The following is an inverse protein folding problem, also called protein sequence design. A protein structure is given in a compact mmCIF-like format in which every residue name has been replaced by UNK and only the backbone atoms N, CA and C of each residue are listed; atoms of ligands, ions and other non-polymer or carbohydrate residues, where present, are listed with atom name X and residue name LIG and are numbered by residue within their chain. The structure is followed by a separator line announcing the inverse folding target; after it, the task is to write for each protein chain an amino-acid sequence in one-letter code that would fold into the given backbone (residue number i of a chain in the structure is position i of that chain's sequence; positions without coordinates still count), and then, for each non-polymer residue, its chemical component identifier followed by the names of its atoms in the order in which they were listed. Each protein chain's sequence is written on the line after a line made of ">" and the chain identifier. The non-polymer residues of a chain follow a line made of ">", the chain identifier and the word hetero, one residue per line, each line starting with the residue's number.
data_IF_066614492692
#
_entry.id   IF_066614492692
#
_cell.length_a   1.000
_cell.length_b   1.000
_cell.length_c   1.000
_cell.angle_alpha   90.00
_cell.angle_beta   90.00
_cell.angle_gamma   90.00
#
_symmetry.space_group_name_H-M   'P 1'
#
loop_
_entity.id
_entity.type
_entity.pdbx_description
1 polymer ?
#
# COMPACT_ATOMS: atom_id res chain seq x y z
N UNK A 1 -9.17 2.30 -9.56
CA UNK A 1 -8.66 3.63 -8.82
C UNK A 1 -9.66 5.23 -9.36
N UNK A 2 -10.00 5.35 -8.13
CA UNK A 2 -10.84 6.84 -8.15
C UNK A 2 -9.93 7.91 -8.82
N UNK A 3 -10.55 9.03 -9.18
CA UNK A 3 -9.69 10.66 -9.45
C UNK A 3 -9.06 10.79 -8.47
N UNK A 4 -8.26 11.61 -9.15
CA UNK A 4 -7.46 12.23 -8.15
C UNK A 4 -6.18 11.21 -7.62
N UNK A 5 -5.95 10.47 -7.55
CA UNK A 5 -4.50 9.37 -7.54
C UNK A 5 -3.62 9.75 -7.87
N UNK A 6 -2.34 10.05 -7.85
CA UNK A 6 -1.16 10.39 -8.15
C UNK A 6 -0.29 9.36 -8.48
N UNK A 7 0.24 8.67 -9.54
CA UNK A 7 0.60 7.32 -9.45
C UNK A 7 2.34 7.97 -10.29
N UNK A 8 3.45 7.41 -9.08
CA UNK A 8 4.46 7.94 -10.61
C UNK A 8 4.63 7.13 -11.24
N UNK A 9 6.36 6.51 -11.27
CA UNK A 9 7.17 5.55 -11.49
C UNK A 9 6.93 4.06 -10.85
N UNK A 10 5.64 4.09 -10.11
CA UNK A 10 5.05 3.14 -9.36
C UNK A 10 4.64 1.26 -9.86
N UNK A 11 4.78 0.19 -9.28
CA UNK A 11 4.42 -0.65 -9.99
C UNK A 11 3.08 -1.66 -9.77
N UNK A 12 2.07 -1.53 -10.40
CA UNK A 12 0.99 -1.75 -9.55
C UNK A 12 0.32 -3.21 -10.40
N UNK A 13 0.36 -4.44 -9.68
CA UNK A 13 0.44 -5.57 -9.93
C UNK A 13 -1.06 -6.21 -9.88
N UNK A 14 -1.61 -6.37 -10.84
CA UNK A 14 -3.18 -7.17 -11.13
C UNK A 14 -4.01 -6.20 -10.71
N UNK A 15 -4.46 -4.80 -11.18
CA UNK A 15 -5.09 -3.96 -11.09
C UNK A 15 -6.28 -4.41 -10.76
N UNK A 16 -7.34 -4.78 -11.12
CA UNK A 16 -8.23 -5.48 -10.67
C UNK A 16 -8.51 -6.14 -9.61
N UNK A 17 -7.73 -6.42 -8.52
CA UNK A 17 -7.37 -6.61 -7.43
C UNK A 17 -7.11 -5.34 -6.57
N UNK A 18 -6.71 -4.02 -7.02
CA UNK A 18 -6.29 -2.85 -6.17
C UNK A 18 -7.29 -1.82 -6.37
N UNK A 19 -7.70 -1.31 -5.16
CA UNK A 19 -8.36 -0.11 -4.82
C UNK A 19 -7.51 1.03 -4.36
N UNK A 20 -8.06 1.79 -5.03
CA UNK A 20 -6.91 3.20 -4.59
C UNK A 20 -7.99 4.73 -4.55
N UNK A 21 -7.70 4.69 -3.21
CA UNK A 21 -9.03 5.96 -3.09
C UNK A 21 -9.02 7.28 -3.59
N UNK A 22 -9.88 8.03 -3.22
CA UNK A 22 -9.35 9.34 -3.85
C UNK A 22 -8.35 10.60 -3.02
N UNK A 23 -7.68 11.21 -4.01
CA UNK A 23 -6.51 12.12 -3.55
C UNK A 23 -4.94 11.14 -2.60
N UNK A 24 -4.66 9.67 -2.84
CA UNK A 24 -4.15 9.45 -2.93
C UNK A 24 -2.71 9.01 -3.75
N UNK A 25 -1.55 9.08 -2.79
CA UNK A 25 -0.11 9.97 -3.75
C UNK A 25 0.20 8.24 -3.67
N UNK A 26 0.65 7.41 -4.75
CA UNK A 26 1.58 6.45 -4.90
C UNK A 26 3.14 7.47 -5.09
N UNK A 27 4.37 6.93 -4.44
CA UNK A 27 5.66 7.18 -4.37
C UNK A 27 6.49 6.49 -6.51
N UNK A 28 7.12 7.19 -6.55
CA UNK A 28 7.98 6.46 -7.17
C UNK A 28 8.56 5.28 -6.75
N UNK A 29 8.89 4.29 -7.87
CA UNK A 29 9.45 2.66 -7.18
C UNK A 29 8.38 2.04 -6.57
N UNK A 30 7.21 2.69 -5.52
CA UNK A 30 6.23 1.84 -4.94
C UNK A 30 6.08 0.66 -5.81
N UNK A 31 5.75 -0.28 -5.48
CA UNK A 31 5.24 -1.55 -5.96
C UNK A 31 3.94 -2.30 -4.71
N UNK A 32 2.77 -2.60 -5.53
CA UNK A 32 1.52 -2.99 -5.48
C UNK A 32 1.10 -4.26 -5.33
N UNK A 33 0.57 -5.11 -5.24
CA UNK A 33 0.70 -6.41 -5.08
C UNK A 33 -0.30 -6.91 -4.89
N UNK A 34 -0.99 -7.46 -5.92
CA UNK A 34 -2.66 -8.33 -5.67
C UNK A 34 -2.17 -9.50 -5.54
N UNK A 35 -0.99 -10.03 -6.09
CA UNK A 35 -0.62 -11.33 -6.24
C UNK A 35 0.91 -11.63 -5.80
N UNK A 36 1.54 -12.92 -5.01
CA UNK A 36 2.77 -13.28 -4.41
C UNK A 36 2.73 -14.50 -4.77
N UNK A 37 3.74 -15.22 -5.21
CA UNK A 37 4.45 -16.40 -4.95
C UNK A 37 5.11 -16.62 -3.98
N UNK A 38 4.36 -18.08 -3.11
CA UNK A 38 5.22 -18.52 -1.99
C UNK A 38 5.12 -19.30 -1.71
N UNK A 39 6.31 -20.41 -1.35
CA UNK A 39 6.21 -22.16 -0.89
C UNK A 39 5.58 -22.33 -1.80
N UNK A 40 5.78 -22.51 -3.16
CA UNK A 40 5.09 -22.78 -4.67
C UNK A 40 3.86 -22.40 -4.70
N UNK A 41 2.85 -21.84 -4.18
CA UNK A 41 1.74 -20.94 -4.33
C UNK A 41 1.82 -19.83 -4.70
N UNK A 42 0.67 -19.37 -5.20
CA UNK A 42 0.10 -17.92 -5.55
C UNK A 42 -1.07 -17.71 -4.69
N UNK A 43 -0.54 -16.77 -4.43
CA UNK A 43 -1.55 -16.31 -3.58
C UNK A 43 -2.22 -15.00 -3.91
N UNK A 44 -3.78 -14.86 -3.80
CA UNK A 44 -4.07 -13.72 -4.49
C UNK A 44 -5.11 -12.86 -3.22
N UNK A 45 -5.04 -11.86 -3.42
CA UNK A 45 -5.86 -10.86 -2.32
C UNK A 45 -6.23 -9.63 -2.58
N UNK A 46 -7.14 -9.03 -2.42
CA UNK A 46 -7.40 -7.32 -2.96
C UNK A 46 -6.47 -6.30 -1.57
N UNK A 47 -5.88 -5.58 -2.72
CA UNK A 47 -5.14 -4.81 -1.65
C UNK A 47 -6.27 -3.67 -1.82
N UNK A 48 -6.57 -3.21 -0.64
CA UNK A 48 -7.36 -1.75 -0.55
C UNK A 48 -6.71 -0.47 -0.13
N UNK A 49 -6.28 0.79 -0.67
CA UNK A 49 -5.67 1.62 -0.37
C UNK A 49 -6.64 2.82 0.05
N UNK A 50 -7.07 3.46 0.99
CA UNK A 50 -8.10 4.36 1.62
C UNK A 50 -7.93 5.62 0.60
N UNK A 51 -8.60 6.71 0.90
CA UNK A 51 -8.31 8.20 0.86
C UNK A 51 -7.50 8.78 1.27
N UNK A 52 -6.77 10.15 0.66
CA UNK A 52 -5.45 10.75 1.09
C UNK A 52 -4.51 10.00 1.63
N UNK A 53 -3.84 8.55 1.05
CA UNK A 53 -2.83 8.07 1.76
C UNK A 53 -1.96 9.12 1.10
N UNK A 54 -0.70 8.87 1.21
CA UNK A 54 0.81 8.36 1.05
C UNK A 54 1.45 7.33 0.90
N UNK A 55 1.75 6.87 0.23
CA UNK A 55 2.63 5.79 -0.32
C UNK A 55 4.07 6.20 -0.77
N UNK A 56 4.91 5.86 0.17
CA UNK A 56 6.22 6.16 0.26
C UNK A 56 7.07 5.59 -1.05
N UNK A 57 8.49 6.08 -1.55
CA UNK A 57 8.91 5.79 -2.48
C UNK A 57 9.32 4.37 -2.53
N UNK A 58 9.25 3.40 -3.37
CA UNK A 58 9.98 2.35 -3.03
C UNK A 58 9.18 1.27 -2.07
N UNK A 59 7.88 2.04 -1.60
CA UNK A 59 7.85 0.92 -0.84
C UNK A 59 6.89 -0.34 -0.85
N UNK A 60 6.71 -0.82 -0.29
CA UNK A 60 5.96 -2.55 -0.93
C UNK A 60 4.92 -2.70 -0.11
N UNK A 61 3.66 -2.58 -0.90
CA UNK A 61 2.80 -3.29 -0.37
C UNK A 61 2.07 -5.00 -0.49
N UNK A 62 2.36 -6.12 0.15
CA UNK A 62 2.18 -6.91 -0.44
C UNK A 62 0.74 -7.35 -0.75
N UNK A 63 -0.14 -8.44 -1.25
CA UNK A 63 -1.77 -8.95 -1.20
C UNK A 63 -2.24 -8.41 0.57
N UNK A 64 -3.27 -8.29 -0.01
CA UNK A 64 -4.54 -8.48 1.37
C UNK A 64 -4.06 -7.49 2.25
N UNK A 65 -3.40 -6.03 1.94
CA UNK A 65 -3.15 -5.56 3.01
C UNK A 65 -4.67 -3.87 2.53
N UNK A 66 -4.96 -3.18 3.66
CA UNK A 66 -5.73 -2.59 4.04
C UNK A 66 -5.38 -1.61 4.49
N UNK A 67 -5.04 -0.47 4.16
CA UNK A 67 -4.32 1.28 4.61
C UNK A 67 -5.73 1.72 4.62
N UNK A 68 -5.65 2.63 5.61
CA UNK A 68 -6.95 3.38 5.92
C UNK A 68 -7.23 4.95 5.92
N UNK A 69 -8.21 5.17 5.26
CA UNK A 69 -7.85 6.93 4.94
C UNK A 69 -6.79 7.69 5.76
N UNK A 70 -5.76 8.48 4.81
CA UNK A 70 -5.33 9.71 5.65
C UNK A 70 -3.60 8.87 6.15
N UNK A 71 -3.82 7.36 5.73
CA UNK A 71 -2.53 6.84 6.30
C UNK A 71 -1.80 7.00 5.19
N UNK A 72 -0.19 7.19 6.30
CA UNK A 72 1.24 7.18 5.58
C UNK A 72 1.76 5.95 5.47
N UNK A 73 2.80 5.27 4.34
CA UNK A 73 3.73 4.35 4.50
C UNK A 73 4.78 5.04 3.98
N UNK A 74 5.51 5.25 5.06
CA UNK A 74 6.85 5.82 4.98
C UNK A 74 7.82 4.89 3.85
N UNK A 75 8.92 5.57 2.93
CA UNK A 75 10.03 4.67 2.12
C UNK A 75 10.40 3.78 2.20
N UNK A 76 10.19 3.10 1.32
CA UNK A 76 11.03 1.78 1.56
C UNK A 76 10.64 0.64 2.72
N UNK A 77 9.49 1.23 3.26
CA UNK A 77 8.52 0.41 3.60
C UNK A 77 8.03 -1.23 3.23
N UNK A 78 7.90 -2.20 3.82
CA UNK A 78 7.33 -3.34 3.26
C UNK A 78 6.56 -3.70 4.24
N UNK A 79 5.33 -3.77 3.72
CA UNK A 79 4.03 -4.46 4.37
C UNK A 79 3.96 -5.86 3.74
N UNK A 80 3.93 -6.68 5.01
CA UNK A 80 3.37 -8.36 4.87
C UNK A 80 2.11 -8.38 4.61
N UNK A 81 2.08 -9.53 3.82
CA UNK A 81 0.40 -9.74 3.62
C UNK A 81 -0.43 -9.64 4.44
N UNK A 82 -2.10 -9.24 4.13
CA UNK A 82 -2.78 -9.01 4.98
C UNK A 82 -2.68 -8.17 5.98
N UNK A 83 -1.69 -6.73 6.28
CA UNK A 83 -1.29 -5.92 6.89
C UNK A 83 -2.42 -5.34 7.11
N UNK A 84 -2.83 -4.90 8.23
CA UNK A 84 -4.21 -3.53 8.33
C UNK A 84 -3.14 -2.43 8.75
N UNK A 85 -3.34 -1.18 8.15
CA UNK A 85 -3.20 0.17 8.63
C UNK A 85 -4.05 0.65 9.17
N UNK A 86 -4.18 1.64 10.13
CA UNK A 86 -5.52 2.03 10.53
C UNK A 86 -5.56 3.46 9.90
N UNK A 87 -6.61 4.06 9.78
CA UNK A 87 -6.62 5.33 9.27
C UNK A 87 -5.73 6.60 10.03
N UNK A 88 -5.22 6.99 9.49
CA UNK A 88 -4.27 8.70 9.88
C UNK A 88 -2.96 7.73 10.53
N UNK A 89 -2.97 6.24 10.71
CA UNK A 89 -1.16 6.08 11.07
C UNK A 89 -0.03 6.50 9.82
N UNK A 90 1.05 6.31 10.67
CA UNK A 90 2.36 6.53 10.14
C UNK A 90 2.99 4.88 10.21
N UNK A 91 3.29 4.10 8.81
CA UNK A 91 3.80 3.03 9.23
C UNK A 91 5.23 3.02 8.64
N UNK A 92 6.24 2.58 8.66
CA UNK A 92 7.50 1.91 8.03
C UNK A 92 8.24 1.14 8.78
N UNK A 93 9.19 0.89 8.00
CA UNK A 93 10.15 -0.29 8.26
C UNK A 93 10.06 -1.72 7.41
N UNK A 94 10.89 -2.52 8.08
CA UNK A 94 10.74 -3.87 6.88
C UNK A 94 11.06 -5.23 8.34
N UNK A 95 9.42 -5.65 8.77
CA UNK A 95 8.12 -5.67 8.45
C UNK A 95 7.73 -4.36 8.57
N UNK A 96 6.71 -3.30 7.93
CA UNK A 96 6.34 -2.01 8.56
C UNK A 96 5.71 -2.17 9.53
N UNK A 97 5.69 -1.09 10.55
CA UNK A 97 4.87 -0.99 12.44
C UNK A 97 4.83 -0.01 12.14
N UNK A 98 3.66 0.47 13.15
CA UNK A 98 3.66 1.90 13.23
C UNK A 98 4.17 2.37 14.17
N UNK A 99 4.33 3.36 13.60
CA UNK A 99 5.82 4.88 13.55
C UNK A 99 5.04 5.37 14.95
N UNK A 100 4.05 6.70 14.15
CA UNK A 100 3.23 7.49 15.16
C UNK A 100 1.41 7.74 13.58
N UNK A 101 0.56 8.32 14.69
CA UNK A 101 -0.20 8.37 14.31
C UNK A 101 -0.02 10.15 13.86
N UNK A 102 -0.71 10.45 12.22
CA UNK A 102 -0.92 11.55 11.89
C UNK A 102 -1.53 12.62 12.92
N UNK A 103 -1.37 13.49 13.02
CA UNK A 103 -1.84 14.77 13.96
C UNK A 103 -2.64 15.33 12.52
#
# INVERSE_FOLDING_TARGET
>A
IEKGVRINTARIWDMSLISIGKGTVIGGRAVILGHLAEKGEMVFAPVKIGKKCLIGTSAQINPGCTIGDGAVIASRAVLKKYTHVPAGEIWGGIPAKKIKESD
#
